data_IF_386827306142
#
_entry.id   IF_386827306142
#
_cell.length_a   1.000
_cell.length_b   1.000
_cell.length_c   1.000
_cell.angle_alpha   90.00
_cell.angle_beta   90.00
_cell.angle_gamma   90.00
#
_symmetry.space_group_name_H-M   'P 1'
#
loop_
_entity.id
_entity.type
_entity.pdbx_description
1 polymer ?
#
# COMPACT_ATOMS: atom_id res chain seq x y z
N UNK A 1 6.82 5.79 -15.33
CA UNK A 1 7.09 5.72 -13.80
C UNK A 1 5.86 4.42 -14.53
N UNK A 2 6.15 3.06 -13.41
CA UNK A 2 5.13 2.26 -13.51
C UNK A 2 3.56 3.14 -13.40
N UNK A 3 2.67 2.64 -14.05
CA UNK A 3 0.97 3.32 -13.28
C UNK A 3 0.53 3.30 -11.82
N UNK A 4 1.40 2.00 -10.99
CA UNK A 4 0.80 2.24 -9.88
C UNK A 4 2.04 2.59 -9.10
N UNK A 5 2.96 2.90 -8.83
CA UNK A 5 4.36 3.21 -8.44
C UNK A 5 3.94 4.63 -7.89
N UNK A 6 4.38 4.72 -6.72
CA UNK A 6 4.36 6.16 -6.27
C UNK A 6 5.84 6.76 -5.35
N UNK A 7 6.14 7.66 -5.96
CA UNK A 7 7.37 8.21 -4.96
C UNK A 7 6.99 8.91 -3.54
N UNK A 8 8.46 8.60 -2.82
CA UNK A 8 7.92 8.72 -1.79
C UNK A 8 9.50 9.70 -1.50
N UNK A 9 9.65 11.06 -0.75
CA UNK A 9 11.02 11.42 -1.20
C UNK A 9 11.54 11.56 0.21
N UNK A 10 12.82 11.45 -0.14
CA UNK A 10 13.76 11.05 1.54
C UNK A 10 13.47 12.43 2.66
N UNK A 11 13.68 13.62 1.44
CA UNK A 11 13.19 15.26 2.58
C UNK A 11 12.18 15.17 2.95
N UNK A 12 10.74 14.43 2.58
CA UNK A 12 9.92 14.41 3.51
C UNK A 12 9.65 13.20 5.13
N UNK A 13 10.47 12.12 4.81
CA UNK A 13 10.51 11.18 6.16
C UNK A 13 11.87 11.39 6.82
N UNK A 14 12.54 12.13 7.28
CA UNK A 14 13.45 12.73 7.41
C UNK A 14 14.15 11.41 8.44
N UNK A 15 14.92 10.74 9.01
CA UNK A 15 15.36 9.85 9.97
C UNK A 15 14.43 8.60 9.40
N UNK A 16 14.02 8.15 8.44
CA UNK A 16 13.22 6.99 8.35
C UNK A 16 13.89 6.58 7.08
N UNK A 17 14.16 7.35 5.79
CA UNK A 17 14.44 6.81 4.15
C UNK A 17 15.81 8.34 4.18
N UNK A 18 16.61 7.25 3.75
CA UNK A 18 17.62 7.01 3.57
C UNK A 18 18.06 7.89 2.12
N UNK A 19 17.08 7.23 1.09
CA UNK A 19 16.53 7.56 -0.16
C UNK A 19 15.46 7.92 -0.86
N UNK A 20 15.49 8.51 -1.92
CA UNK A 20 13.58 8.25 -2.02
C UNK A 20 13.67 6.86 -2.18
N UNK A 21 12.05 6.60 -2.11
CA UNK A 21 11.62 5.09 -1.88
C UNK A 21 10.51 5.21 -2.81
N UNK A 22 10.21 3.78 -3.49
CA UNK A 22 8.54 3.83 -4.34
C UNK A 22 7.96 2.47 -3.42
N UNK A 23 6.52 2.96 -3.25
CA UNK A 23 5.55 2.62 -2.74
C UNK A 23 4.81 1.50 -4.17
N UNK A 24 5.06 0.30 -3.99
CA UNK A 24 4.15 -0.38 -5.18
C UNK A 24 2.87 -0.64 -4.74
N UNK A 25 1.51 0.02 -5.86
CA UNK A 25 0.60 -0.19 -5.46
C UNK A 25 -0.20 -1.00 -6.35
N UNK A 26 0.85 -2.03 -7.37
CA UNK A 26 -0.10 -2.59 -8.04
C UNK A 26 -0.42 -4.23 -7.35
N UNK A 27 1.05 -4.66 -6.48
CA UNK A 27 0.89 -5.81 -6.13
C UNK A 27 0.73 -6.04 -4.06
N UNK A 28 -1.17 -5.76 -4.55
CA UNK A 28 -1.70 -5.76 -3.19
C UNK A 28 -1.67 -7.26 -2.63
N UNK A 29 -2.03 -7.54 -1.30
CA UNK A 29 -2.72 -8.83 -1.25
C UNK A 29 -3.10 -8.85 0.45
N UNK A 30 -3.98 -9.82 0.46
CA UNK A 30 -4.65 -9.89 1.92
C UNK A 30 -3.57 -10.51 3.06
N UNK A 31 -2.98 -9.79 4.32
CA UNK A 31 -2.32 -10.05 4.99
C UNK A 31 -3.14 -10.77 6.08
N UNK A 32 -3.29 -12.16 6.25
CA UNK A 32 -4.24 -12.44 7.80
C UNK A 32 -3.73 -11.68 8.96
N UNK A 33 -4.01 -11.31 9.59
CA UNK A 33 -3.92 -10.62 11.33
C UNK A 33 -3.07 -11.76 11.62
N UNK A 34 -3.45 -13.10 11.37
CA UNK A 34 -2.46 -14.08 12.27
C UNK A 34 -1.02 -14.42 12.00
N UNK A 35 -0.74 -13.55 10.25
CA UNK A 35 0.29 -13.48 9.46
C UNK A 35 1.02 -12.49 9.61
N UNK A 36 0.54 -11.70 10.34
CA UNK A 36 1.33 -10.19 10.53
C UNK A 36 1.65 -10.77 12.18
N UNK A 37 3.06 -11.63 12.23
CA UNK A 37 4.00 -11.67 13.65
C UNK A 37 4.27 -10.34 13.98
N UNK A 38 4.03 -10.26 14.99
CA UNK A 38 4.76 -8.79 15.78
C UNK A 38 6.08 -9.37 15.90
N UNK A 39 6.79 -9.34 14.83
CA UNK A 39 8.13 -9.21 15.50
C UNK A 39 8.17 -7.73 16.18
N UNK A 40 9.24 -7.49 16.67
CA UNK A 40 9.37 -6.52 17.46
C UNK A 40 9.61 -5.35 16.57
N UNK A 41 9.06 -4.51 16.45
CA UNK A 41 9.07 -3.76 15.17
C UNK A 41 8.97 -2.62 15.75
N UNK A 42 9.62 -1.38 15.93
CA UNK A 42 9.76 0.04 16.19
C UNK A 42 8.74 0.67 15.02
N UNK A 43 7.73 1.68 15.63
CA UNK A 43 6.89 2.15 14.92
C UNK A 43 8.38 3.35 13.95
N UNK A 44 8.96 2.81 12.65
CA UNK A 44 9.72 3.62 12.33
C UNK A 44 8.82 5.52 11.76
N UNK A 45 7.45 5.06 11.48
CA UNK A 45 6.86 6.59 11.32
C UNK A 45 5.20 5.88 10.52
N UNK A 46 5.11 7.04 9.42
CA UNK A 46 3.83 7.07 8.92
C UNK A 46 3.70 7.74 7.80
N UNK A 47 2.78 7.39 6.85
CA UNK A 47 3.01 8.21 5.47
C UNK A 47 2.39 9.47 6.12
N UNK A 48 2.63 10.69 5.21
CA UNK A 48 2.29 11.76 5.18
C UNK A 48 0.87 12.12 4.78
N UNK A 49 -0.28 12.64 5.29
CA UNK A 49 -1.31 13.01 4.62
C UNK A 49 -1.67 12.90 3.29
N UNK A 50 -0.37 13.94 3.23
CA UNK A 50 -0.43 14.44 1.17
C UNK A 50 -0.16 13.12 0.15
N UNK A 51 1.00 12.22 1.02
CA UNK A 51 1.08 10.97 0.08
C UNK A 51 0.11 9.90 0.44
N UNK A 52 -0.57 9.88 1.67
CA UNK A 52 -1.62 8.80 1.77
C UNK A 52 -2.60 9.13 1.01
N UNK A 53 -3.14 10.75 0.85
CA UNK A 53 -4.10 11.11 -0.28
C UNK A 53 -3.59 10.61 -1.84
N UNK A 54 -2.93 10.57 -2.30
CA UNK A 54 -2.19 10.34 -3.55
C UNK A 54 -2.28 8.85 -3.76
N UNK A 55 -1.53 8.13 -2.54
CA UNK A 55 -1.35 6.51 -2.93
C UNK A 55 -3.21 6.19 -2.79
N UNK A 56 -3.76 6.55 -1.96
CA UNK A 56 -5.42 5.60 -2.29
C UNK A 56 -5.86 5.61 -3.53
N UNK A 57 -5.89 6.56 -4.48
CA UNK A 57 -6.92 6.66 -5.62
C UNK A 57 -5.89 5.59 -6.59
N UNK A 58 -4.25 5.35 -6.06
CA UNK A 58 -3.55 4.70 -7.02
C UNK A 58 -4.33 3.03 -7.00
N UNK A 59 -4.32 2.69 -5.59
CA UNK A 59 -4.74 1.98 -4.73
C UNK A 59 -5.75 1.37 -5.31
N UNK A 60 -6.70 1.74 -5.16
CA UNK A 60 -8.10 1.64 -5.79
C UNK A 60 -8.35 1.44 -7.60
N UNK A 61 -7.18 2.16 -8.10
CA UNK A 61 -7.19 1.84 -9.42
C UNK A 61 -6.57 0.60 -10.12
N UNK A 62 -5.67 -0.08 -8.91
CA UNK A 62 -5.02 -1.54 -9.44
C UNK A 62 -6.13 -2.69 -9.56
N UNK A 63 -7.50 -2.01 -9.08
CA UNK A 63 -8.49 -3.23 -8.99
C UNK A 63 -8.57 -4.63 -8.23
N UNK A 64 -7.31 -4.81 -7.38
CA UNK A 64 -7.19 -5.54 -6.44
C UNK A 64 -7.86 -5.37 -5.28
N UNK A 65 -9.12 -4.56 -5.11
CA UNK A 65 -10.02 -4.39 -3.95
C UNK A 65 -11.31 -4.86 -4.87
N UNK A 66 -11.28 -4.40 -5.85
CA UNK A 66 -12.71 -5.46 -6.47
C UNK A 66 -12.56 -6.76 -7.02
N UNK A 67 -11.30 -7.16 -6.95
CA UNK A 67 -10.89 -8.76 -7.40
C UNK A 67 -11.37 -9.46 -5.98
N UNK A 68 -10.65 -8.69 -5.14
CA UNK A 68 -11.04 -9.48 -3.68
C UNK A 68 -12.10 -9.36 -3.37
N UNK A 69 -12.91 -8.25 -3.99
CA UNK A 69 -14.64 -8.37 -3.17
C UNK A 69 -14.84 -9.47 -3.76
N UNK A 70 -15.11 -9.18 -5.23
CA UNK A 70 -15.84 -10.32 -6.33
C UNK A 70 -15.41 -11.98 -5.92
N UNK A 71 -14.04 -12.00 -5.34
CA UNK A 71 -13.28 -13.49 -5.03
C UNK A 71 -13.93 -13.79 -3.42
N UNK A 72 -14.57 -12.67 -2.53
CA UNK A 72 -14.57 -12.96 -1.42
C UNK A 72 -16.66 -12.95 -1.00
N UNK A 73 -17.36 -12.34 -1.73
CA UNK A 73 -18.70 -12.02 -1.98
C UNK A 73 -19.05 -12.78 -2.63
N UNK A 74 -18.50 -13.80 -4.13
CA UNK A 74 -18.56 -14.80 -4.80
C UNK A 74 -19.78 -13.70 -5.87
N UNK A 75 -19.37 -11.87 -6.01
CA UNK A 75 -20.34 -11.53 -6.99
C UNK A 75 -20.05 -11.64 -8.51
N UNK A 76 -20.94 -11.87 -9.44
CA UNK A 76 -20.84 -12.14 -10.91
C UNK A 76 -20.35 -13.73 -11.08
N UNK A 77 -20.04 -14.75 -9.90
CA UNK A 77 -20.00 -16.18 -10.67
C UNK A 77 -21.11 -16.67 -10.63
N UNK A 78 -21.18 -17.20 -12.04
CA UNK A 78 -22.76 -18.10 -12.23
C UNK A 78 -22.01 -19.75 -12.03
#
# INVERSE_FOLDING_TARGET
MQRFQYILKAEDYKGVLTKDSRLDCAQLFPMKAKKSVAVRAERVGHLTAEDEAKVLPLVASCGFIDAHMRKVYRIGQK
#
